data_IF_888560083860
#
_entry.id   IF_888560083860
#
_cell.length_a   1.000
_cell.length_b   1.000
_cell.length_c   1.000
_cell.angle_alpha   90.00
_cell.angle_beta   90.00
_cell.angle_gamma   90.00
#
_symmetry.space_group_name_H-M   'P 1'
#
loop_
_entity.id
_entity.type
_entity.pdbx_description
1 polymer ?
#
# COMPACT_ATOMS: atom_id res chain seq x y z
N UNK A 1 -17.81 10.49 12.18
CA UNK A 1 -16.73 9.97 12.11
C UNK A 1 -16.71 10.22 10.70
N UNK A 2 -15.29 10.47 9.92
CA UNK A 2 -15.00 10.55 8.41
C UNK A 2 -14.70 8.58 8.31
N UNK A 3 -15.44 8.35 6.85
CA UNK A 3 -15.34 7.23 6.68
C UNK A 3 -14.46 7.40 5.27
N UNK A 4 -13.01 6.90 4.91
CA UNK A 4 -12.17 6.24 4.23
C UNK A 4 -12.52 5.33 3.62
N UNK A 5 -12.39 4.96 2.20
CA UNK A 5 -12.38 3.74 0.95
C UNK A 5 -11.36 3.78 0.21
N UNK A 6 -10.49 3.01 0.22
CA UNK A 6 -9.41 2.43 -0.68
C UNK A 6 -9.91 2.13 -1.56
N UNK A 7 -10.14 3.24 -2.74
CA UNK A 7 -10.66 2.22 -4.81
C UNK A 7 -9.58 1.49 -5.23
N UNK A 8 -8.46 2.11 -5.56
CA UNK A 8 -7.28 1.78 -5.74
C UNK A 8 -5.85 1.98 -5.63
N UNK A 9 -5.16 1.49 -5.49
CA UNK A 9 -3.50 1.61 -5.48
C UNK A 9 -2.95 1.50 -6.35
N UNK A 10 -1.54 2.11 -6.71
CA UNK A 10 -0.57 2.32 -7.48
C UNK A 10 0.56 2.40 -6.37
N UNK A 11 1.35 1.24 -6.85
CA UNK A 11 2.32 0.83 -5.86
C UNK A 11 3.59 0.64 -6.48
N UNK A 12 4.72 1.19 -6.11
CA UNK A 12 6.21 0.89 -6.42
C UNK A 12 6.92 0.73 -5.19
N UNK A 13 8.25 0.17 -5.88
CA UNK A 13 9.63 0.53 -5.02
C UNK A 13 9.31 -0.25 -3.27
N UNK A 14 8.19 -0.65 -3.23
CA UNK A 14 7.62 -1.62 -1.85
C UNK A 14 8.43 -2.72 -2.12
N UNK A 15 9.51 -3.27 -0.59
CA UNK A 15 9.79 -4.67 -0.75
C UNK A 15 10.26 -5.26 -2.29
N UNK A 16 9.73 -6.49 -3.06
CA UNK A 16 9.81 -7.26 -4.32
C UNK A 16 9.40 -6.41 -5.40
N UNK A 17 8.35 -5.30 -4.81
CA UNK A 17 7.83 -4.69 -6.35
C UNK A 17 7.93 -3.38 -6.43
N UNK A 18 8.96 -4.18 -7.57
CA UNK A 18 10.31 -2.89 -8.28
C UNK A 18 9.33 -1.89 -9.23
N UNK A 19 9.07 -2.38 -9.98
CA UNK A 19 8.05 -1.86 -11.34
C UNK A 19 6.41 -1.39 -10.67
N UNK A 20 5.56 -0.23 -11.00
CA UNK A 20 4.71 -0.29 -11.05
C UNK A 20 3.66 -0.74 -10.82
N UNK A 21 2.83 -1.21 -9.96
CA UNK A 21 1.44 -2.34 -10.20
C UNK A 21 0.48 -1.16 -9.65
N UNK A 22 -0.39 -1.43 -10.64
CA UNK A 22 -1.70 -0.74 -9.55
C UNK A 22 -3.13 -2.05 -9.79
N UNK A 23 -4.07 -1.63 -8.74
CA UNK A 23 -4.49 -2.53 -7.92
C UNK A 23 -5.76 -2.08 -7.56
N UNK A 24 -6.64 -2.48 -8.54
CA UNK A 24 -8.20 -1.57 -8.85
C UNK A 24 -9.35 -2.25 -7.76
N UNK A 25 -9.44 -1.82 -6.03
CA UNK A 25 -10.36 -2.30 -4.92
C UNK A 25 -11.93 -2.34 -5.75
N UNK A 26 -12.13 -1.09 -6.21
CA UNK A 26 -13.77 -0.72 -6.29
C UNK A 26 -13.61 -1.32 -7.92
N UNK A 27 -14.41 -2.15 -8.19
CA UNK A 27 -15.38 -2.23 -10.05
C UNK A 27 -15.81 -0.94 -10.51
N UNK A 28 -15.26 -0.37 -11.30
CA UNK A 28 -16.35 1.09 -11.92
C UNK A 28 -17.57 1.14 -12.38
N UNK A 29 -17.87 -0.53 -12.44
CA UNK A 29 -19.40 -0.87 -13.08
C UNK A 29 -20.09 -1.16 -11.75
N UNK A 30 -19.99 -1.41 -10.63
CA UNK A 30 -20.94 -1.42 -9.91
C UNK A 30 -20.26 -0.70 -8.28
N UNK A 31 -20.81 0.18 -7.80
CA UNK A 31 -20.18 1.69 -6.92
C UNK A 31 -21.01 0.86 -5.56
N UNK A 32 -21.23 -0.32 -5.39
CA UNK A 32 -21.87 -0.64 -3.86
C UNK A 32 -20.63 -0.91 -2.70
N UNK A 33 -20.83 0.52 -2.63
CA UNK A 33 -19.76 0.16 -1.26
C UNK A 33 -19.62 -0.95 -0.36
N UNK A 34 -20.62 -1.65 -0.07
CA UNK A 34 -21.02 -2.26 1.24
C UNK A 34 -20.27 -3.54 0.93
N UNK A 35 -21.28 -3.85 -0.55
CA UNK A 35 -19.99 -5.34 -1.14
C UNK A 35 -19.39 -5.83 -1.45
N UNK A 36 -18.14 -4.75 -1.41
CA UNK A 36 -17.25 -4.73 -1.88
C UNK A 36 -15.71 -4.47 -0.63
N UNK A 37 -15.83 -4.51 0.30
CA UNK A 37 -15.29 -4.43 1.82
C UNK A 37 -14.11 -5.51 2.11
N UNK A 38 -14.27 -6.72 1.10
CA UNK A 38 -13.47 -7.53 1.85
C UNK A 38 -12.72 -8.17 0.42
N UNK A 39 -11.57 -7.98 0.53
CA UNK A 39 -10.42 -8.61 -0.91
C UNK A 39 -9.31 -9.36 -0.44
N UNK A 40 -9.34 -10.57 -1.10
CA UNK A 40 -8.49 -11.87 -1.13
C UNK A 40 -7.07 -11.45 -1.81
N UNK A 41 -5.81 -11.66 -1.58
CA UNK A 41 -4.88 -10.98 -2.26
C UNK A 41 -3.97 -12.61 -2.30
N UNK A 42 -4.01 -13.65 -3.40
CA UNK A 42 -3.57 -15.04 -3.50
C UNK A 42 -2.43 -15.21 -4.68
N UNK A 43 -1.73 -16.16 -4.61
CA UNK A 43 -0.30 -16.03 -5.21
C UNK A 43 0.63 -16.93 -4.40
N UNK A 44 2.17 -17.47 -4.94
CA UNK A 44 2.94 -18.02 -4.57
C UNK A 44 3.45 -17.17 -3.42
N UNK A 45 4.44 -17.89 -2.77
CA UNK A 45 5.19 -17.53 -1.68
C UNK A 45 6.56 -16.86 -2.41
N UNK A 46 6.72 -15.68 -1.30
CA UNK A 46 7.75 -14.61 -2.06
C UNK A 46 7.40 -13.85 -3.77
N UNK A 47 6.13 -14.07 -3.94
CA UNK A 47 5.33 -12.87 -5.19
C UNK A 47 4.90 -11.53 -4.62
N UNK A 48 5.14 -11.48 -3.57
CA UNK A 48 4.39 -9.90 -3.19
C UNK A 48 3.61 -9.88 -2.75
N UNK A 49 2.66 -10.34 -2.00
CA UNK A 49 1.53 -10.16 -1.23
C UNK A 49 1.52 -9.64 0.07
N UNK A 50 2.90 -9.55 0.79
CA UNK A 50 2.93 -9.05 2.00
C UNK A 50 3.60 -7.79 1.72
N UNK A 51 3.94 -7.26 0.58
CA UNK A 51 4.31 -5.82 -0.27
C UNK A 51 3.11 -5.11 -0.24
N UNK A 52 1.64 -5.38 -1.15
CA UNK A 52 1.00 -5.25 -1.42
C UNK A 52 0.41 -4.95 0.10
N UNK A 53 -0.05 -5.37 1.13
CA UNK A 53 -0.50 -5.36 2.26
C UNK A 53 0.04 -4.08 3.33
N UNK A 54 1.69 -4.22 2.81
CA UNK A 54 2.25 -3.31 3.55
C UNK A 54 2.05 -1.74 2.88
N UNK A 55 2.27 -1.77 2.20
CA UNK A 55 2.04 -0.65 1.10
C UNK A 55 0.28 0.05 1.09
N UNK A 56 -1.12 -1.06 1.72
CA UNK A 56 -2.15 -0.50 2.22
C UNK A 56 -1.91 0.03 3.43
N UNK A 57 -1.01 -0.09 4.24
CA UNK A 57 -1.16 -0.37 5.89
C UNK A 57 -0.29 1.57 5.88
N UNK A 58 1.03 1.52 5.14
CA UNK A 58 1.31 2.90 4.89
C UNK A 58 0.70 3.60 4.74
N UNK A 59 -0.74 3.69 3.35
CA UNK A 59 -1.30 4.40 3.00
C UNK A 59 -2.32 4.40 4.33
N UNK A 60 -2.68 3.89 5.15
CA UNK A 60 -3.83 4.20 5.72
C UNK A 60 -3.13 5.00 6.78
N UNK A 61 -1.76 4.32 7.76
CA UNK A 61 -1.05 5.68 8.48
C UNK A 61 -1.03 7.01 8.08
N UNK A 62 -0.75 7.18 6.97
CA UNK A 62 -0.68 8.41 6.45
C UNK A 62 -1.82 9.02 6.14
N UNK A 63 -2.25 9.03 6.28
CA UNK A 63 -4.22 9.09 6.22
C UNK A 63 -4.27 9.89 7.55
N UNK A 64 -4.54 8.81 8.62
CA UNK A 64 -5.31 8.53 9.87
C UNK A 64 -4.43 8.74 11.19
N UNK A 65 -2.96 8.71 10.52
CA UNK A 65 -1.81 9.67 12.06
C UNK A 65 -0.82 10.62 11.22
N UNK A 66 -1.34 11.65 11.60
CA UNK A 66 -0.71 12.65 11.41
C UNK A 66 0.96 12.78 11.49
N UNK A 67 1.13 12.03 12.63
CA UNK A 67 2.71 11.97 13.18
C UNK A 67 3.57 10.83 12.78
N UNK A 68 2.55 10.63 12.03
CA UNK A 68 3.22 9.24 11.62
C UNK A 68 4.74 8.93 11.13
N UNK A 69 4.77 10.12 9.99
CA UNK A 69 6.77 10.58 9.32
C UNK A 69 7.17 10.99 10.57
N UNK A 70 6.80 12.08 11.43
CA UNK A 70 7.40 12.39 12.57
C UNK A 70 8.28 11.92 13.55
N UNK A 71 7.51 10.60 13.74
CA UNK A 71 8.21 9.07 14.35
C UNK A 71 9.02 8.13 14.14
N UNK A 72 10.48 8.12 14.63
CA UNK A 72 11.55 7.36 14.35
C UNK A 72 11.59 6.42 13.66
N UNK A 73 10.11 5.89 14.58
CA UNK A 73 10.62 4.03 14.40
C UNK A 73 9.83 4.12 12.93
N UNK A 74 8.86 4.65 12.53
CA UNK A 74 7.95 4.52 11.53
C UNK A 74 9.28 4.82 10.38
N UNK A 75 10.33 6.28 10.42
CA UNK A 75 10.90 6.21 9.54
C UNK A 75 11.94 5.00 9.32
N UNK A 76 12.49 4.18 10.13
CA UNK A 76 13.19 3.19 10.34
C UNK A 76 12.61 2.25 9.36
N UNK A 77 11.08 1.75 9.92
CA UNK A 77 10.69 0.79 9.01
C UNK A 77 10.76 1.22 8.05
N UNK A 78 9.91 2.56 7.64
CA UNK A 78 9.55 2.82 6.00
C UNK A 78 11.51 2.94 5.21
N UNK A 79 12.24 3.12 5.50
CA UNK A 79 13.80 3.09 5.16
C UNK A 79 14.31 1.43 5.24
N UNK A 80 13.67 0.31 6.01
CA UNK A 80 13.82 -0.82 5.46
C UNK A 80 12.85 -1.58 4.09
N UNK A 81 11.89 -0.94 3.98
CA UNK A 81 10.47 -1.52 3.30
C UNK A 81 10.64 -0.57 1.56
N UNK A 82 10.93 0.54 2.02
CA UNK A 82 11.38 0.96 0.60
C UNK A 82 12.52 0.96 -0.56
N UNK A 83 12.76 0.21 -1.63
CA UNK A 83 14.14 0.36 -2.51
C UNK A 83 14.13 1.69 -3.11
N UNK A 84 15.58 2.41 -1.96
CA UNK A 84 16.03 3.55 -2.76
C UNK A 84 16.50 3.76 -4.14
N UNK A 85 16.08 4.46 -5.12
CA UNK A 85 17.10 4.84 -6.43
C UNK A 85 18.26 4.95 -5.78
N UNK A 86 19.31 4.43 -5.75
CA UNK A 86 20.79 5.01 -5.89
C UNK A 86 21.16 5.19 -7.89
N UNK A 87 20.99 6.34 -7.76
CA UNK A 87 21.37 7.17 -8.77
C UNK A 87 22.55 6.67 -9.40
N UNK A 88 23.08 5.71 -10.42
CA UNK A 88 24.36 5.40 -10.66
C UNK A 88 24.74 6.83 -11.49
N UNK A 89 25.89 8.03 -10.22
CA UNK A 89 26.38 9.22 -11.02
C UNK A 89 27.76 8.32 -10.90
#
# INVERSE_FOLDING_TARGET
>A
MEKFYLVSLCVSRIKNIFNPIKIDFLNSKNYNLENNRVKGIFGKNGIGKTAIIKSVEIIQNLILNPNFLSEKENILMLNKLIIKVRNLL
#
